data_IF_608482339000
#
_entry.id   IF_608482339000
#
_cell.length_a   1.000
_cell.length_b   1.000
_cell.length_c   1.000
_cell.angle_alpha   90.00
_cell.angle_beta   90.00
_cell.angle_gamma   90.00
#
_symmetry.space_group_name_H-M   'P 1'
#
loop_
_entity.id
_entity.type
_entity.pdbx_description
1 polymer ?
#
# COMPACT_ATOMS: atom_id res chain seq x y z
N UNK A 1 7.34 -20.49 -17.91
CA UNK A 1 6.34 -19.75 -17.31
C UNK A 1 7.13 -19.23 -16.45
N UNK A 2 8.09 -18.20 -16.13
CA UNK A 2 8.43 -17.92 -14.59
C UNK A 2 7.54 -17.61 -13.67
N UNK A 3 6.90 -18.37 -12.59
CA UNK A 3 6.31 -17.57 -11.72
C UNK A 3 6.38 -16.29 -11.18
N UNK A 4 5.41 -15.24 -11.24
CA UNK A 4 5.89 -13.76 -11.08
C UNK A 4 5.78 -13.94 -9.10
N UNK A 5 6.26 -13.47 -8.81
CA UNK A 5 5.83 -13.24 -7.36
C UNK A 5 4.75 -11.76 -6.47
N UNK A 6 5.35 -11.07 -8.09
CA UNK A 6 4.51 -9.56 -7.52
C UNK A 6 2.95 -9.84 -8.22
N UNK A 7 2.19 -8.92 -7.31
CA UNK A 7 0.82 -9.01 -7.90
C UNK A 7 0.80 -8.13 -8.71
N UNK A 8 0.28 -8.26 -10.41
CA UNK A 8 0.40 -7.26 -11.20
C UNK A 8 -1.22 -6.59 -11.69
N UNK A 9 -1.62 -5.34 -11.87
CA UNK A 9 -2.42 -5.31 -13.08
C UNK A 9 -2.44 -6.12 -14.24
N UNK A 10 -3.65 -6.18 -14.82
CA UNK A 10 -3.81 -6.45 -16.25
C UNK A 10 -2.87 -5.51 -17.29
N UNK A 11 -2.45 -4.49 -16.85
CA UNK A 11 -2.12 -2.99 -17.76
C UNK A 11 -0.43 -3.12 -17.41
N UNK A 12 -0.07 -4.63 -16.38
CA UNK A 12 1.48 -4.37 -16.14
C UNK A 12 2.13 -3.75 -14.94
N UNK A 13 1.03 -2.94 -14.38
CA UNK A 13 1.78 -2.48 -12.81
C UNK A 13 1.55 -2.65 -11.31
N UNK A 14 2.60 -2.34 -11.17
CA UNK A 14 2.94 -3.14 -9.43
C UNK A 14 1.55 -3.04 -8.56
N UNK A 15 0.88 -3.95 -8.05
CA UNK A 15 -0.25 -3.19 -7.14
C UNK A 15 0.13 -3.75 -5.70
N UNK A 16 -0.43 -3.37 -4.42
CA UNK A 16 -0.54 -3.56 -3.60
C UNK A 16 -1.93 -4.16 -2.71
N UNK A 17 -1.80 -5.75 -2.58
CA UNK A 17 -3.18 -6.09 -2.02
C UNK A 17 -3.10 -6.32 -0.84
N UNK A 18 -4.24 -5.51 -0.22
CA UNK A 18 -4.69 -5.16 1.40
C UNK A 18 -5.72 -6.48 1.23
N UNK A 19 -4.75 -7.65 2.37
CA UNK A 19 -5.83 -8.29 3.19
C UNK A 19 -6.94 -8.38 4.22
N UNK A 20 -7.66 -8.71 4.48
CA UNK A 20 -8.23 -9.13 5.94
C UNK A 20 -7.66 -10.07 6.67
N UNK A 21 -8.17 -10.45 7.76
CA UNK A 21 -7.32 -11.05 8.86
C UNK A 21 -7.88 -12.65 8.44
N UNK A 22 -9.16 -12.89 7.82
CA UNK A 22 -9.43 -13.63 6.83
C UNK A 22 -8.99 -14.56 5.56
N UNK A 23 -7.76 -13.82 5.30
CA UNK A 23 -7.05 -13.51 4.01
C UNK A 23 -7.58 -13.18 2.67
N UNK A 24 -8.99 -12.74 2.66
CA UNK A 24 -9.60 -12.04 1.46
C UNK A 24 -9.35 -10.67 1.32
N UNK A 25 -9.48 -10.38 0.16
CA UNK A 25 -9.09 -9.14 -0.80
C UNK A 25 -9.84 -7.98 0.09
N UNK A 26 -9.37 -7.35 0.62
CA UNK A 26 -10.20 -6.04 1.31
C UNK A 26 -10.24 -4.83 0.13
N UNK A 27 -8.91 -5.39 0.18
CA UNK A 27 -8.37 -3.08 -1.45
C UNK A 27 -7.33 -4.02 -2.38
N UNK A 28 -7.82 -3.10 -3.46
CA UNK A 28 -6.24 -3.27 -4.08
C UNK A 28 -5.96 -2.14 -4.96
N UNK A 29 -4.75 -1.92 -4.45
CA UNK A 29 -4.37 0.05 -4.89
C UNK A 29 -3.47 -0.57 -5.64
N UNK A 30 -3.00 0.22 -6.38
CA UNK A 30 -2.08 0.91 -7.13
C UNK A 30 -0.38 1.07 -6.00
N UNK A 31 0.89 0.42 -6.26
CA UNK A 31 1.88 0.54 -5.41
C UNK A 31 2.58 2.03 -5.21
N UNK A 32 2.25 2.76 -6.56
CA UNK A 32 2.90 4.35 -6.36
C UNK A 32 1.52 5.03 -5.33
N UNK A 33 0.25 5.25 -4.79
CA UNK A 33 -0.27 5.72 -4.28
C UNK A 33 -0.89 5.04 -3.03
N UNK A 34 -0.25 3.81 -2.48
CA UNK A 34 -0.28 3.45 -1.39
C UNK A 34 1.03 3.51 -0.86
N UNK A 35 2.53 3.57 -1.42
CA UNK A 35 3.87 4.29 -1.10
C UNK A 35 4.17 5.84 -0.87
N UNK A 36 3.61 6.33 -1.90
CA UNK A 36 3.17 7.75 -1.59
C UNK A 36 2.14 8.50 -0.43
N UNK A 37 1.70 7.94 0.13
CA UNK A 37 0.60 7.60 1.40
C UNK A 37 1.38 7.46 2.67
N UNK A 38 2.16 6.56 2.59
CA UNK A 38 3.20 5.90 3.18
C UNK A 38 4.27 7.24 3.85
N UNK A 39 5.11 7.79 2.73
CA UNK A 39 6.42 8.70 2.77
C UNK A 39 5.24 9.91 3.53
N UNK A 40 4.26 10.49 3.55
CA UNK A 40 3.30 11.64 3.63
C UNK A 40 3.05 11.73 5.07
N UNK A 41 2.58 10.08 5.40
CA UNK A 41 2.38 9.99 6.60
C UNK A 41 3.04 10.56 7.87
N UNK A 42 3.18 11.76 8.17
CA UNK A 42 3.60 12.02 9.68
C UNK A 42 3.65 10.78 11.13
N UNK A 43 4.44 10.87 11.48
CA UNK A 43 4.32 10.12 12.50
C UNK A 43 3.35 10.49 13.74
N UNK A 44 2.76 9.96 14.53
CA UNK A 44 1.80 10.58 15.64
C UNK A 44 2.66 11.57 16.49
N UNK A 45 3.96 11.10 16.71
CA UNK A 45 5.01 12.13 17.60
C UNK A 45 4.88 13.53 16.70
N UNK A 46 5.48 13.15 15.27
CA UNK A 46 5.65 14.37 14.32
C UNK A 46 4.55 15.49 14.59
N UNK A 47 2.80 14.82 14.46
CA UNK A 47 1.96 15.09 14.81
C UNK A 47 1.86 15.72 15.86
N UNK A 48 1.90 15.54 16.89
CA UNK A 48 1.88 15.85 18.65
C UNK A 48 3.08 17.20 18.95
N UNK A 49 3.96 17.08 17.88
CA UNK A 49 4.89 18.34 18.35
C UNK A 49 4.35 19.80 17.34
N UNK A 50 3.85 19.52 16.37
CA UNK A 50 3.11 20.14 15.36
C UNK A 50 2.18 20.91 16.04
N UNK A 51 1.18 20.38 17.06
CA UNK A 51 -0.03 21.10 17.46
C UNK A 51 0.42 21.82 18.72
N UNK A 52 1.67 21.63 18.89
CA UNK A 52 2.23 22.42 20.15
C UNK A 52 2.73 23.75 20.23
#
# INVERSE_FOLDING_TARGET
MARRTTHRSSRGKKLYAVRDSKGRFKDIQTYKRAHGRDIKRSSKAERAKKRR
#
